data_IF_044972256057
#
_entry.id   IF_044972256057
#
_cell.length_a   1.000
_cell.length_b   1.000
_cell.length_c   1.000
_cell.angle_alpha   90.00
_cell.angle_beta   90.00
_cell.angle_gamma   90.00
#
_symmetry.space_group_name_H-M   'P 1'
#
loop_
_entity.id
_entity.type
_entity.pdbx_description
1 polymer ?
#
# COMPACT_ATOMS: atom_id res chain seq x y z
N UNK A 1 47.49 -64.54 -28.38
CA UNK A 1 48.37 -63.64 -29.18
C UNK A 1 47.72 -62.22 -28.20
N UNK A 2 48.04 -62.29 -26.44
CA UNK A 2 48.85 -61.29 -26.31
C UNK A 2 49.10 -59.96 -26.73
N UNK A 3 48.69 -59.00 -25.77
CA UNK A 3 49.53 -58.14 -24.93
C UNK A 3 48.93 -56.74 -25.29
N UNK A 4 49.03 -55.53 -24.04
CA UNK A 4 49.72 -55.42 -22.92
C UNK A 4 48.68 -54.25 -22.79
N UNK A 5 48.50 -54.37 -21.13
CA UNK A 5 49.14 -53.53 -19.90
C UNK A 5 48.61 -52.28 -19.58
N UNK A 6 47.77 -52.13 -18.49
CA UNK A 6 47.98 -52.32 -16.80
C UNK A 6 49.01 -51.25 -16.89
N UNK A 7 48.27 -50.77 -16.46
CA UNK A 7 47.79 -50.07 -14.30
C UNK A 7 49.47 -49.32 -13.80
N UNK A 8 48.94 -48.46 -12.75
CA UNK A 8 50.27 -48.27 -11.77
C UNK A 8 50.77 -46.78 -12.03
N UNK A 9 51.20 -45.94 -11.00
CA UNK A 9 51.11 -45.79 -9.49
C UNK A 9 51.68 -44.61 -8.82
N UNK A 10 51.26 -43.89 -7.97
CA UNK A 10 52.08 -42.58 -7.42
C UNK A 10 53.07 -43.75 -6.34
N UNK A 11 54.41 -42.88 -6.43
CA UNK A 11 54.86 -42.01 -5.19
C UNK A 11 56.02 -41.49 -5.46
N UNK A 12 55.43 -39.99 -4.12
CA UNK A 12 56.69 -39.87 -3.67
C UNK A 12 57.03 -38.43 -4.65
N UNK A 13 58.01 -37.19 -3.83
CA UNK A 13 58.03 -36.68 -2.91
C UNK A 13 59.07 -35.53 -2.65
N UNK A 14 59.45 -35.01 -2.26
CA UNK A 14 60.16 -33.91 -1.88
C UNK A 14 60.34 -32.70 -2.76
N UNK A 15 60.33 -31.18 -2.73
CA UNK A 15 61.22 -30.99 -1.12
C UNK A 15 60.66 -29.11 -1.43
N UNK A 16 60.28 -28.51 -0.75
CA UNK A 16 60.74 -27.68 0.40
C UNK A 16 59.64 -26.90 1.43
N UNK A 17 59.19 -26.94 2.56
CA UNK A 17 59.74 -25.81 3.65
C UNK A 17 59.08 -24.65 3.66
N UNK A 18 58.41 -23.96 4.67
CA UNK A 18 57.69 -24.37 6.02
C UNK A 18 57.26 -22.95 6.47
N UNK A 19 56.62 -23.11 7.68
CA UNK A 19 55.09 -22.40 8.13
C UNK A 19 54.98 -21.62 9.23
N UNK A 20 54.35 -20.21 9.11
CA UNK A 20 53.97 -19.37 9.94
C UNK A 20 54.22 -18.04 10.06
N UNK A 21 53.21 -17.30 9.49
CA UNK A 21 52.42 -15.67 10.21
C UNK A 21 53.66 -14.92 10.24
N UNK A 22 52.83 -13.64 10.08
CA UNK A 22 51.49 -12.60 10.46
C UNK A 22 51.11 -11.54 9.68
N UNK A 23 49.33 -11.38 10.73
CA UNK A 23 49.14 -10.27 10.41
C UNK A 23 49.25 -9.15 9.22
N UNK A 24 48.67 -8.93 8.18
CA UNK A 24 48.16 -7.68 7.79
C UNK A 24 46.41 -7.07 7.13
N UNK A 25 46.20 -6.97 7.71
CA UNK A 25 44.56 -5.78 6.57
C UNK A 25 45.01 -4.77 6.64
N UNK A 26 44.64 -3.46 5.81
CA UNK A 26 43.29 -3.80 5.09
C UNK A 26 42.82 -3.38 3.47
N UNK A 27 42.18 -3.82 2.49
CA UNK A 27 41.39 -2.70 1.94
C UNK A 27 39.89 -3.24 1.51
N UNK A 28 38.73 -2.79 2.60
CA UNK A 28 37.88 -1.92 2.14
C UNK A 28 37.92 -1.72 0.98
N UNK A 29 36.68 -2.03 0.49
CA UNK A 29 35.45 -1.62 -0.12
C UNK A 29 34.75 -2.30 -0.78
N UNK A 30 33.75 -2.92 0.02
CA UNK A 30 32.37 -3.01 -0.59
C UNK A 30 31.74 -2.19 0.73
N UNK A 31 31.65 -1.71 1.01
CA UNK A 31 30.68 -0.83 2.04
C UNK A 31 29.23 -0.33 1.23
N UNK A 32 27.98 -0.49 1.56
CA UNK A 32 27.06 -0.08 1.77
C UNK A 32 26.00 0.43 0.57
N UNK A 33 25.51 -0.28 -0.13
CA UNK A 33 24.27 0.20 -1.18
C UNK A 33 23.20 0.14 -0.20
N UNK A 34 22.77 0.90 0.96
CA UNK A 34 22.19 1.52 1.87
C UNK A 34 21.32 2.09 0.74
N UNK A 35 19.74 1.48 0.43
CA UNK A 35 18.98 1.90 0.13
C UNK A 35 18.58 3.32 0.94
N UNK A 36 18.05 4.62 0.46
CA UNK A 36 18.16 6.01 1.27
C UNK A 36 16.28 5.60 1.23
N UNK A 37 16.08 4.76 2.28
CA UNK A 37 14.84 4.80 2.97
C UNK A 37 14.02 5.92 3.01
N UNK A 38 13.61 6.56 2.37
CA UNK A 38 13.40 8.02 2.76
C UNK A 38 12.35 7.61 3.62
N UNK A 39 12.32 8.60 5.14
CA UNK A 39 11.35 8.14 6.17
C UNK A 39 10.24 8.67 6.05
N UNK A 40 9.28 7.50 5.67
CA UNK A 40 8.07 8.12 5.46
C UNK A 40 7.49 8.95 6.63
N UNK A 41 6.76 10.16 6.20
CA UNK A 41 7.08 11.62 6.77
C UNK A 41 5.65 11.35 7.66
N UNK A 42 5.02 10.87 7.22
CA UNK A 42 3.66 10.50 7.62
C UNK A 42 3.76 9.75 9.36
N UNK A 43 4.31 8.70 8.96
CA UNK A 43 4.85 7.58 10.64
C UNK A 43 5.55 8.14 11.66
N UNK A 44 6.21 9.09 11.10
CA UNK A 44 7.19 10.00 11.78
C UNK A 44 5.93 11.19 12.87
N UNK A 45 5.64 11.90 11.82
CA UNK A 45 4.24 12.61 12.74
C UNK A 45 3.83 11.81 13.25
N UNK A 46 3.06 10.95 13.00
CA UNK A 46 1.76 10.19 13.96
C UNK A 46 2.53 9.47 15.24
N UNK A 47 3.95 9.14 15.16
CA UNK A 47 4.39 8.64 15.86
C UNK A 47 4.93 9.91 17.41
N UNK A 48 5.16 10.94 16.39
CA UNK A 48 5.47 12.15 17.42
C UNK A 48 5.07 12.66 18.10
N UNK A 49 3.99 13.52 17.26
CA UNK A 49 3.01 14.34 17.68
C UNK A 49 1.26 13.90 17.92
N UNK A 50 1.08 13.19 17.20
CA UNK A 50 -0.16 12.76 16.67
C UNK A 50 -0.69 11.64 18.17
N UNK A 51 -0.38 11.07 18.44
CA UNK A 51 0.27 9.63 19.67
C UNK A 51 -0.28 10.74 20.58
N UNK A 52 0.74 11.61 21.14
CA UNK A 52 0.58 12.96 22.41
C UNK A 52 -0.74 13.63 22.27
N UNK A 53 -1.13 14.12 21.42
CA UNK A 53 -2.31 15.54 20.87
C UNK A 53 -3.59 14.53 21.13
N UNK A 54 -3.41 13.31 20.45
CA UNK A 54 -4.60 12.13 20.56
C UNK A 54 -4.92 11.68 22.17
N UNK A 55 -3.60 11.32 22.82
CA UNK A 55 -4.05 10.91 24.14
C UNK A 55 -4.01 12.30 25.07
N UNK A 56 -4.00 13.24 24.93
CA UNK A 56 -4.16 14.13 25.38
C UNK A 56 -5.81 14.75 25.36
N UNK A 57 -6.53 15.16 24.39
CA UNK A 57 -7.60 14.97 23.67
C UNK A 57 -8.79 14.25 24.45
N UNK A 58 -8.69 12.91 23.98
CA UNK A 58 -9.11 11.77 24.43
C UNK A 58 -8.77 11.30 26.14
N UNK A 59 -8.57 11.88 26.64
CA UNK A 59 -7.73 11.79 27.74
C UNK A 59 -7.62 9.92 28.14
N UNK A 60 -6.63 9.40 27.73
CA UNK A 60 -6.60 7.57 27.83
C UNK A 60 -5.21 7.78 28.63
N UNK A 61 -5.96 6.85 29.34
CA UNK A 61 -5.32 6.19 30.29
C UNK A 61 -3.92 5.31 30.17
N UNK A 62 -3.70 4.96 28.94
CA UNK A 62 -2.95 4.29 28.12
C UNK A 62 -2.50 4.59 26.56
N UNK A 63 -1.22 4.64 26.72
CA UNK A 63 -0.66 5.54 25.39
C UNK A 63 -0.87 4.43 24.01
N UNK A 64 -0.89 2.89 24.35
CA UNK A 64 -1.67 1.62 23.70
C UNK A 64 -3.06 1.93 23.20
N UNK A 65 -4.00 2.23 24.06
CA UNK A 65 -5.28 2.91 23.30
C UNK A 65 -5.19 3.56 22.33
N UNK A 66 -4.68 4.48 21.96
CA UNK A 66 -4.72 5.67 21.43
C UNK A 66 -5.10 4.92 19.79
N UNK A 67 -6.57 5.33 19.07
CA UNK A 67 -6.65 4.83 17.92
C UNK A 67 -5.52 4.66 16.93
N UNK A 68 -5.29 4.03 16.17
CA UNK A 68 -4.09 3.90 15.34
C UNK A 68 -4.88 3.05 13.88
N UNK A 69 -4.33 3.62 12.23
CA UNK A 69 -4.68 3.30 11.49
C UNK A 69 -4.41 1.57 11.26
N UNK A 70 -5.00 0.86 10.21
CA UNK A 70 -4.63 -0.61 10.68
C UNK A 70 -4.64 -1.12 9.23
N UNK A 71 -5.45 -0.40 8.06
CA UNK A 71 -5.09 -1.17 7.03
C UNK A 71 -5.88 0.25 6.06
N UNK A 72 -5.63 0.39 4.77
CA UNK A 72 -6.57 0.75 3.66
C UNK A 72 -7.05 0.05 2.67
N UNK A 73 -8.09 -0.18 2.37
CA UNK A 73 -8.21 -0.90 1.04
C UNK A 73 -8.49 -0.04 0.35
N UNK A 74 -8.30 0.00 -1.16
CA UNK A 74 -8.45 0.43 -2.03
C UNK A 74 -9.47 -0.35 -2.76
N UNK A 75 -10.39 -0.29 -3.61
CA UNK A 75 -11.51 -1.33 -4.21
C UNK A 75 -12.12 -0.51 -5.37
N UNK A 76 -12.19 -1.05 -6.73
CA UNK A 76 -12.64 -0.98 -7.78
C UNK A 76 -13.92 -1.77 -8.03
N UNK A 77 -14.84 -1.00 -8.26
CA UNK A 77 -16.37 -1.67 -8.87
C UNK A 77 -15.95 -1.77 -10.10
N UNK A 78 -15.66 -2.57 -11.38
CA UNK A 78 -15.69 -2.55 -13.03
C UNK A 78 -16.93 -3.47 -13.38
N UNK A 79 -18.01 -2.71 -13.28
CA UNK A 79 -19.48 -3.13 -13.65
C UNK A 79 -19.49 -4.23 -14.82
N UNK A 80 -18.84 -3.06 -15.46
CA UNK A 80 -18.49 -3.35 -17.31
C UNK A 80 -17.69 -4.51 -17.45
N UNK A 81 -16.42 -4.82 -16.64
CA UNK A 81 -15.49 -5.69 -16.99
C UNK A 81 -16.32 -8.00 -17.26
N UNK A 82 -17.40 -8.12 -16.98
CA UNK A 82 -18.33 -9.15 -17.52
C UNK A 82 -18.51 -8.77 -19.04
N UNK A 83 -18.50 -7.53 -19.80
CA UNK A 83 -18.64 -7.56 -20.70
C UNK A 83 -17.27 -7.55 -21.73
N UNK A 84 -16.26 -6.33 -21.03
CA UNK A 84 -14.65 -6.06 -21.45
C UNK A 84 -13.89 -6.72 -20.79
N UNK A 85 -13.26 -7.66 -21.10
CA UNK A 85 -12.39 -8.13 -20.54
C UNK A 85 -10.82 -7.21 -20.24
N UNK A 86 -10.64 -6.15 -21.55
CA UNK A 86 -9.77 -5.19 -21.80
C UNK A 86 -10.01 -4.19 -20.31
N UNK A 87 -10.97 -3.53 -19.73
CA UNK A 87 -11.04 -2.66 -19.22
C UNK A 87 -10.67 -2.90 -17.40
N UNK A 88 -11.05 -4.62 -17.54
CA UNK A 88 -10.52 -5.26 -16.33
C UNK A 88 -8.69 -4.70 -16.09
N UNK A 89 -8.29 -5.23 -17.22
CA UNK A 89 -6.72 -5.34 -17.26
C UNK A 89 -6.48 -3.95 -17.06
N UNK A 90 -6.68 -2.76 -17.61
CA UNK A 90 -6.70 -1.14 -17.75
C UNK A 90 -6.75 -1.12 -16.32
N UNK A 91 -7.95 -1.56 -15.29
CA UNK A 91 -8.07 -0.73 -14.01
C UNK A 91 -6.80 -1.24 -12.83
N UNK A 92 -6.54 -2.65 -13.18
CA UNK A 92 -5.33 -3.59 -12.73
C UNK A 92 -4.30 -2.93 -12.83
N UNK A 93 -4.09 -2.22 -14.19
CA UNK A 93 -2.69 -0.86 -14.41
C UNK A 93 -2.76 -0.22 -13.68
N UNK A 94 -4.18 0.48 -13.58
CA UNK A 94 -4.05 1.96 -13.06
C UNK A 94 -3.82 1.69 -11.52
N UNK A 95 -4.52 0.80 -11.07
CA UNK A 95 -4.54 0.57 -9.56
C UNK A 95 -3.14 0.29 -8.84
N UNK A 96 -2.25 -0.23 -10.03
CA UNK A 96 -0.63 -0.87 -9.66
C UNK A 96 0.02 0.21 -9.48
N UNK A 97 -0.04 1.02 -10.60
CA UNK A 97 0.69 2.04 -10.93
C UNK A 97 0.34 3.12 -9.31
N UNK A 98 -0.93 3.71 -9.42
CA UNK A 98 -1.01 4.34 -8.21
C UNK A 98 -0.59 3.83 -6.70
N UNK A 99 -1.00 2.31 -6.51
CA UNK A 99 -0.44 1.69 -5.45
C UNK A 99 0.75 1.38 -5.36
N UNK A 100 1.35 0.96 -6.32
CA UNK A 100 2.86 0.32 -6.45
C UNK A 100 2.58 -1.36 -6.30
N UNK A 101 1.29 -1.80 -6.27
CA UNK A 101 1.21 -2.71 -5.60
C UNK A 101 0.45 -3.77 -6.21
N UNK A 102 0.80 -4.88 -6.71
CA UNK A 102 0.09 -5.82 -7.51
C UNK A 102 -1.57 -5.98 -6.86
N UNK A 103 -2.55 -6.22 -7.52
CA UNK A 103 -3.91 -5.72 -7.57
C UNK A 103 -4.75 -7.12 -7.37
N UNK A 104 -5.58 -7.84 -6.51
CA UNK A 104 -6.32 -8.66 -6.44
C UNK A 104 -7.33 -8.52 -7.27
N UNK A 105 -7.77 -9.99 -8.23
CA UNK A 105 -8.92 -9.41 -8.83
C UNK A 105 -9.66 -10.39 -8.05
N UNK A 106 -10.95 -9.99 -7.82
CA UNK A 106 -12.42 -10.13 -7.57
C UNK A 106 -13.33 -10.98 -8.42
N UNK A 107 -13.45 -11.75 -8.03
CA UNK A 107 -14.47 -12.90 -9.12
C UNK A 107 -15.99 -12.99 -8.06
N UNK A 108 -16.90 -13.17 -9.12
CA UNK A 108 -18.42 -13.17 -8.67
C UNK A 108 -18.36 -14.00 -7.93
N UNK A 109 -19.03 -14.43 -6.78
CA UNK A 109 -20.01 -15.24 -5.85
C UNK A 109 -21.03 -15.94 -6.05
N UNK A 110 -22.03 -14.74 -6.36
CA UNK A 110 -23.40 -15.95 -6.72
C UNK A 110 -23.66 -15.19 -8.55
N UNK A 111 -24.27 -15.81 -9.05
CA UNK A 111 -25.25 -15.29 -10.13
C UNK A 111 -26.33 -14.89 -9.81
N UNK A 112 -26.45 -13.56 -11.14
CA UNK A 112 -27.45 -12.57 -10.91
C UNK A 112 -27.86 -12.10 -12.07
N UNK A 113 -29.19 -12.58 -12.58
CA UNK A 113 -28.89 -12.47 -14.53
C UNK A 113 -29.92 -10.81 -14.32
N UNK A 114 -30.09 -10.32 -13.49
CA UNK A 114 -29.98 -8.61 -13.82
C UNK A 114 -29.09 -8.14 -14.12
N UNK A 115 -27.87 -8.44 -13.48
CA UNK A 115 -26.53 -8.07 -13.71
C UNK A 115 -26.19 -8.43 -14.67
N UNK A 116 -26.55 -9.82 -15.33
CA UNK A 116 -25.74 -10.41 -16.38
C UNK A 116 -24.73 -11.26 -16.14
N UNK A 117 -24.19 -11.43 -14.70
CA UNK A 117 -23.25 -11.84 -13.79
C UNK A 117 -23.26 -13.61 -13.76
N UNK A 118 -21.83 -14.14 -13.90
CA UNK A 118 -21.98 -16.01 -13.81
C UNK A 118 -20.97 -15.72 -12.68
N UNK A 119 -21.18 -16.50 -12.19
CA UNK A 119 -20.18 -17.00 -10.62
C UNK A 119 -18.71 -17.16 -11.75
N UNK A 120 -17.66 -17.13 -10.90
CA UNK A 120 -16.42 -16.82 -11.72
C UNK A 120 -15.85 -15.66 -12.23
N UNK A 121 -16.85 -15.29 -12.82
CA UNK A 121 -16.44 -13.31 -13.72
C UNK A 121 -15.54 -12.69 -12.93
N UNK A 122 -14.74 -12.30 -13.60
CA UNK A 122 -14.04 -10.83 -13.33
C UNK A 122 -15.44 -9.71 -12.87
N UNK A 123 -15.51 -9.06 -11.49
CA UNK A 123 -15.96 -8.05 -11.34
C UNK A 123 -15.22 -6.52 -10.88
N UNK A 124 -14.21 -6.91 -9.80
CA UNK A 124 -13.49 -5.60 -9.73
C UNK A 124 -12.16 -5.87 -8.78
N UNK A 125 -11.27 -5.11 -8.63
CA UNK A 125 -9.97 -5.12 -8.47
C UNK A 125 -10.06 -4.59 -6.71
N UNK A 126 -9.05 -4.76 -6.43
CA UNK A 126 -9.02 -4.68 -4.76
C UNK A 126 -7.59 -4.65 -4.07
N UNK A 127 -6.81 -3.67 -3.25
CA UNK A 127 -5.63 -3.58 -2.86
C UNK A 127 -5.86 -3.32 -1.64
N UNK A 128 -5.09 -4.18 -0.64
CA UNK A 128 -4.99 -4.07 0.81
C UNK A 128 -3.66 -3.23 1.29
N UNK A 129 -3.21 -2.30 1.71
CA UNK A 129 -2.03 -1.63 1.94
C UNK A 129 -2.23 -1.70 3.41
N UNK A 130 -1.05 -1.86 3.93
CA UNK A 130 -0.68 -1.69 5.35
C UNK A 130 1.01 -1.38 5.37
N UNK A 131 1.65 -1.06 6.74
CA UNK A 131 2.61 -0.53 7.18
C UNK A 131 3.23 0.87 6.58
N UNK A 132 4.45 1.05 5.97
CA UNK A 132 4.96 2.44 5.19
C UNK A 132 3.99 2.22 4.00
N UNK A 133 3.72 1.73 3.26
CA UNK A 133 3.14 1.85 2.03
C UNK A 133 1.66 2.37 2.00
N UNK A 134 0.60 2.14 2.99
CA UNK A 134 -0.20 2.92 3.56
C UNK A 134 -0.40 4.34 3.81
N UNK A 135 0.86 4.71 4.94
CA UNK A 135 1.59 6.15 5.16
C UNK A 135 1.68 6.54 3.35
N UNK A 136 2.41 6.22 2.92
CA UNK A 136 2.63 7.04 1.69
C UNK A 136 1.57 7.26 0.78
N UNK A 137 0.61 6.13 0.64
CA UNK A 137 -0.44 6.33 -0.13
C UNK A 137 -1.40 7.44 1.17
N UNK A 138 -1.43 7.19 2.16
CA UNK A 138 -2.23 8.50 2.54
C UNK A 138 -1.76 10.11 2.14
N UNK A 139 -0.87 10.50 2.42
CA UNK A 139 0.57 11.47 2.01
C UNK A 139 0.08 12.12 0.64
N UNK A 140 -0.06 11.10 -0.13
CA UNK A 140 -0.15 10.98 -1.52
C UNK A 140 -2.04 11.59 -1.53
N UNK A 141 -2.39 10.62 -0.80
CA UNK A 141 -4.35 11.28 -1.29
C UNK A 141 -4.79 12.22 -0.36
N UNK A 142 -4.05 12.85 0.05
CA UNK A 142 -4.62 14.07 1.02
C UNK A 142 -3.99 15.15 0.59
N UNK A 143 -2.50 14.71 -0.06
CA UNK A 143 -1.77 16.54 -0.48
C UNK A 143 -1.90 16.30 -1.64
N UNK A 144 -2.16 15.34 -2.65
CA UNK A 144 -1.69 15.29 -4.22
C UNK A 144 -3.05 15.34 -4.65
N UNK A 145 -3.71 13.90 -4.11
CA UNK A 145 -5.59 13.65 -4.78
C UNK A 145 -6.32 14.10 -4.42
N UNK A 146 -6.81 14.85 -3.11
CA UNK A 146 -7.92 15.36 -2.95
C UNK A 146 -8.09 17.10 -3.47
N UNK A 147 -6.54 17.80 -3.59
CA UNK A 147 -6.98 19.09 -4.00
C UNK A 147 -7.48 19.12 -5.65
N UNK A 148 -7.11 17.98 -6.16
CA UNK A 148 -7.43 17.62 -7.69
C UNK A 148 -8.93 17.36 -8.04
N UNK A 149 -9.53 16.84 -7.05
CA UNK A 149 -10.95 16.33 -7.13
C UNK A 149 -11.57 17.35 -7.83
N UNK A 150 -12.26 17.37 -8.49
CA UNK A 150 -13.46 18.59 -9.35
C UNK A 150 -14.64 18.35 -8.29
N UNK A 151 -14.59 20.16 -8.25
CA UNK A 151 -15.91 20.10 -6.88
C UNK A 151 -15.49 19.70 -5.50
N UNK A 152 -14.43 20.05 -5.08
CA UNK A 152 -13.98 19.52 -3.87
C UNK A 152 -14.45 20.56 -2.66
N UNK A 153 -15.28 20.10 -1.85
CA UNK A 153 -15.68 21.14 -0.80
C UNK A 153 -15.72 20.58 0.55
N UNK A 154 -14.83 20.12 0.64
CA UNK A 154 -14.19 18.92 1.96
C UNK A 154 -14.78 17.47 2.20
N UNK A 155 -14.23 16.47 2.73
CA UNK A 155 -15.00 15.36 3.04
C UNK A 155 -16.10 15.38 4.05
N UNK A 156 -16.59 14.65 3.79
CA UNK A 156 -18.16 14.51 4.80
C UNK A 156 -17.92 13.97 6.35
N UNK A 157 -18.15 14.26 7.20
CA UNK A 157 -18.38 13.47 8.25
C UNK A 157 -18.93 12.42 8.74
N UNK A 158 -19.95 12.42 7.57
CA UNK A 158 -21.18 11.33 7.81
C UNK A 158 -20.80 9.99 7.04
N UNK A 159 -19.77 9.67 6.79
CA UNK A 159 -19.27 8.67 6.34
C UNK A 159 -18.39 7.54 6.92
N UNK A 160 -18.67 7.90 8.29
CA UNK A 160 -18.39 6.96 9.19
C UNK A 160 -19.02 5.48 9.48
N UNK A 161 -18.63 4.59 9.52
CA UNK A 161 -19.76 3.71 9.90
C UNK A 161 -20.11 2.81 11.51
N UNK A 162 -20.10 4.30 12.48
CA UNK A 162 -20.95 3.88 13.89
C UNK A 162 -19.09 3.21 14.77
N UNK A 163 -18.48 2.68 13.81
CA UNK A 163 -16.95 1.39 14.95
C UNK A 163 -15.81 2.11 14.07
N UNK A 164 -16.00 3.72 13.95
CA UNK A 164 -14.83 4.50 13.49
C UNK A 164 -13.84 4.28 12.35
N UNK A 165 -14.54 3.12 11.52
CA UNK A 165 -14.05 3.28 9.94
C UNK A 165 -14.54 4.31 9.35
N UNK A 166 -13.84 4.52 8.14
CA UNK A 166 -14.02 5.44 7.18
C UNK A 166 -14.09 5.88 6.05
N UNK A 167 -15.18 5.46 4.78
CA UNK A 167 -15.27 5.42 3.52
C UNK A 167 -15.43 6.41 2.61
N UNK A 168 -14.68 6.76 1.74
CA UNK A 168 -14.37 7.61 0.70
C UNK A 168 -15.04 7.33 -0.88
N UNK A 169 -15.76 7.48 -1.22
CA UNK A 169 -16.21 7.33 -3.09
C UNK A 169 -15.79 8.06 -3.86
N UNK A 170 -14.46 7.78 -4.30
CA UNK A 170 -13.65 8.97 -5.54
C UNK A 170 -14.37 8.73 -6.92
N UNK A 171 -15.01 9.58 -7.76
CA UNK A 171 -15.55 9.16 -8.98
C UNK A 171 -14.54 9.22 -9.99
N UNK A 172 -13.57 10.02 -10.16
CA UNK A 172 -12.66 9.79 -10.87
C UNK A 172 -11.07 9.16 -10.52
N UNK A 173 -10.48 8.10 -11.25
CA UNK A 173 -9.31 8.03 -10.98
C UNK A 173 -8.51 8.66 -11.32
N UNK A 174 -9.04 9.59 -12.35
CA UNK A 174 -7.62 10.64 -12.87
C UNK A 174 -6.84 12.05 -11.72
N UNK A 175 -7.24 12.00 -10.50
CA UNK A 175 -6.85 12.50 -9.41
C UNK A 175 -5.45 12.20 -9.07
N UNK A 176 -5.28 11.29 -9.45
CA UNK A 176 -3.94 11.02 -9.25
C UNK A 176 -2.53 10.88 -10.65
N UNK A 177 -1.92 11.87 -10.14
CA UNK A 177 -0.88 12.62 -11.15
C UNK A 177 -0.58 11.17 -12.13
N UNK A 178 0.01 9.92 -10.99
CA UNK A 178 0.25 8.99 -11.53
C UNK A 178 -0.19 8.23 -12.97
N UNK A 179 -1.41 8.59 -13.64
CA UNK A 179 -2.84 7.85 -14.50
C UNK A 179 -2.33 9.40 -15.47
N UNK A 180 -2.20 8.73 -16.73
CA UNK A 180 -2.10 9.55 -18.07
C UNK A 180 -3.62 9.31 -18.71
N UNK A 181 -4.40 10.61 -18.51
CA UNK A 181 -5.58 10.77 -18.71
C UNK A 181 -6.10 10.44 -20.11
N UNK A 182 -5.14 10.72 -21.57
CA UNK A 182 -5.50 10.59 -22.27
C UNK A 182 -4.98 8.82 -23.12
N UNK A 183 -4.59 8.32 -22.16
CA UNK A 183 -4.52 6.60 -22.09
C UNK A 183 -5.47 5.85 -21.46
N UNK A 184 -6.36 6.96 -20.74
CA UNK A 184 -8.04 6.22 -20.07
C UNK A 184 -8.99 6.22 -20.74
N UNK A 185 -9.52 4.81 -21.32
CA UNK A 185 -10.90 4.27 -22.49
C UNK A 185 -11.90 4.70 -21.53
N UNK A 186 -11.83 4.56 -20.37
CA UNK A 186 -12.90 4.88 -19.61
C UNK A 186 -12.66 5.76 -18.10
N UNK A 187 -13.29 6.55 -17.65
CA UNK A 187 -13.36 6.95 -16.44
C UNK A 187 -14.21 6.06 -15.41
N UNK A 188 -13.59 5.52 -14.08
CA UNK A 188 -13.64 4.49 -13.74
C UNK A 188 -13.56 5.13 -12.06
N UNK A 189 -14.90 4.74 -11.15
CA UNK A 189 -14.76 5.00 -9.95
C UNK A 189 -13.55 4.19 -8.91
N UNK A 190 -13.47 4.46 -7.52
CA UNK A 190 -12.67 3.75 -6.78
C UNK A 190 -13.63 4.43 -5.16
N UNK A 191 -13.60 3.32 -4.34
CA UNK A 191 -13.70 3.42 -2.97
C UNK A 191 -12.44 3.30 -2.08
N UNK A 192 -12.46 3.99 -1.20
CA UNK A 192 -11.36 4.15 -0.32
C UNK A 192 -11.75 3.99 1.00
N UNK A 193 -11.46 2.76 1.64
CA UNK A 193 -11.90 2.89 3.31
C UNK A 193 -10.55 2.29 3.92
N UNK A 194 -10.66 3.65 4.64
CA UNK A 194 -9.71 3.92 5.98
C UNK A 194 -10.16 3.32 7.26
N UNK A 195 -9.45 1.78 7.50
CA UNK A 195 -9.82 0.96 8.70
C UNK A 195 -8.86 0.99 9.84
N UNK A 196 -9.56 1.76 11.04
CA UNK A 196 -8.69 2.45 12.33
C UNK A 196 -9.26 1.30 13.76
N UNK A 197 -8.48 1.63 14.57
CA UNK A 197 -8.66 0.66 16.14
C UNK A 197 -9.69 1.42 16.62
N UNK A 198 -10.04 2.56 16.10
CA UNK A 198 -11.07 3.43 17.31
C UNK A 198 -12.16 2.51 17.38
N UNK A 199 -12.95 3.00 17.78
CA UNK A 199 -14.16 1.99 18.79
C UNK A 199 -15.50 2.74 18.50
N UNK A 200 -15.38 4.43 18.34
CA UNK A 200 -16.53 5.25 18.25
C UNK A 200 -15.62 6.44 17.03
N UNK A 201 -17.04 6.93 16.43
CA UNK A 201 -16.67 7.54 15.49
C UNK A 201 -16.18 9.25 15.51
N UNK A 202 -16.24 9.54 17.02
CA UNK A 202 -15.67 10.48 17.35
C UNK A 202 -13.67 10.94 17.82
N UNK A 203 -13.62 9.48 18.17
CA UNK A 203 -12.48 9.00 17.97
C UNK A 203 -11.30 8.77 16.85
N UNK A 204 -12.21 8.25 15.60
CA UNK A 204 -11.77 7.91 14.64
C UNK A 204 -11.74 9.66 13.19
N UNK A 205 -12.61 10.43 13.88
CA UNK A 205 -12.76 11.78 13.00
C UNK A 205 -11.40 12.21 13.60
N UNK A 206 -11.07 12.35 15.05
CA UNK A 206 -9.86 12.99 15.21
C UNK A 206 -8.52 12.93 14.68
N UNK A 207 -8.65 11.70 15.21
CA UNK A 207 -7.81 10.64 14.30
C UNK A 207 -7.33 11.13 12.76
N UNK A 208 -8.51 10.83 11.79
CA UNK A 208 -8.36 11.61 11.07
C UNK A 208 -7.78 12.72 10.58
N UNK A 209 -8.51 13.57 11.22
CA UNK A 209 -8.27 15.26 11.53
C UNK A 209 -6.94 15.74 11.68
N UNK A 210 -6.38 14.99 12.69
CA UNK A 210 -4.37 14.77 13.06
C UNK A 210 -4.14 14.18 12.15
N UNK A 211 -4.05 13.71 11.10
CA UNK A 211 -3.56 12.96 9.89
C UNK A 211 -3.45 14.70 8.72
N UNK A 212 -4.74 15.43 9.03
CA UNK A 212 -4.82 16.14 7.94
C UNK A 212 -5.42 16.15 6.89
N UNK A 213 -6.67 15.65 7.59
CA UNK A 213 -7.93 15.43 6.32
C UNK A 213 -8.63 16.69 6.49
N UNK A 214 -9.00 17.22 5.26
CA UNK A 214 -9.91 18.29 4.71
C UNK A 214 -11.26 17.88 5.26
N UNK A 215 -11.82 18.03 6.29
CA UNK A 215 -13.10 17.87 6.38
C UNK A 215 -14.23 19.14 5.94
N UNK A 216 -15.23 18.84 6.22
CA UNK A 216 -16.14 20.07 4.96
C UNK A 216 -16.31 20.69 6.60
N UNK A 217 -16.06 21.49 6.95
CA UNK A 217 -16.67 22.70 8.60
C UNK A 217 -18.02 22.59 8.47
N UNK A 218 -18.68 21.83 9.35
CA UNK A 218 -20.61 21.79 9.38
C UNK A 218 -20.48 23.62 9.60
N UNK A 219 -20.97 24.29 8.76
CA UNK A 219 -21.71 25.47 8.58
C UNK A 219 -22.34 24.96 9.51
N UNK A 220 -22.75 25.80 10.97
CA UNK A 220 -23.67 25.71 11.63
C UNK A 220 -24.79 27.08 10.83
N UNK A 221 -25.75 26.47 10.58
CA UNK A 221 -26.81 27.79 10.13
C UNK A 221 -27.63 26.92 11.05
#
# INVERSE_FOLDING_TARGET
MAEKKVKQSVPGGTNEKKGKQPKEAPKEHAANASEVRVPNRLLGIYRKQIVSDLAKKLNYKNVMQVPKLTKIVVNMGVGAAASDAKVMEEAIRDLETIVGQKASVRKAKKDISNFKLRKGVNIGVMVTLRKERMYEFLDRFINVALPRVRDFKGLSDKSFDGRGNYSIGVKEQIIFPEINADKVLKVLGMDVTFVTTANTDAEAFELLKAFGFPFRKKEIN
#
